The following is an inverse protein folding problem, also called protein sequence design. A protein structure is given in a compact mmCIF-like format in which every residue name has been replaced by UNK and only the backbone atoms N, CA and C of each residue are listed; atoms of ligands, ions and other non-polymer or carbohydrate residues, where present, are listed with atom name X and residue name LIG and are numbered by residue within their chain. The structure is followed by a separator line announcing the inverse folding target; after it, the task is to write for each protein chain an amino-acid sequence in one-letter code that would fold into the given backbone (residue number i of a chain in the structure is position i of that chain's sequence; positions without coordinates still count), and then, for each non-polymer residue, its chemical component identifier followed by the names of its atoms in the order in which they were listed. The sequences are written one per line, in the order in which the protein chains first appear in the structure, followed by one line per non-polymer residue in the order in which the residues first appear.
data_IF_440142787174
#
_entry.id   IF_440142787174
#
_cell.length_a   1.000
_cell.length_b   1.000
_cell.length_c   1.000
_cell.angle_alpha   90.00
_cell.angle_beta   90.00
_cell.angle_gamma   90.00
#
_symmetry.space_group_name_H-M   'P 1'
#
loop_
_entity.id
_entity.type
_entity.pdbx_description
1 polymer ?
#
# COMPACT_ATOMS: atom_id res chain seq x y z
N UNK A 1 16.70 -4.69 1.69
CA UNK A 1 15.79 -3.93 2.04
C UNK A 1 15.59 -3.67 3.57
N UNK A 2 16.25 -2.59 3.53
CA UNK A 2 16.90 -2.14 5.50
C UNK A 2 15.01 -1.82 6.07
N UNK A 3 15.26 -2.68 7.26
CA UNK A 3 13.79 -2.13 7.65
C UNK A 3 14.14 -0.78 8.22
N UNK A 4 12.29 0.44 8.06
CA UNK A 4 13.03 1.19 9.00
C UNK A 4 12.72 1.05 10.50
N UNK A 5 13.12 1.44 11.37
CA UNK A 5 13.03 1.73 12.48
C UNK A 5 13.53 3.03 13.03
N UNK A 6 13.81 3.38 14.49
CA UNK A 6 13.81 4.23 15.86
C UNK A 6 14.72 3.39 16.51
N UNK A 7 15.69 3.53 17.09
CA UNK A 7 16.68 3.02 18.16
C UNK A 7 16.16 3.92 18.85
N UNK A 8 16.18 3.60 20.35
CA UNK A 8 15.57 4.76 21.63
C UNK A 8 16.73 4.20 22.80
N UNK A 9 17.46 4.89 23.13
CA UNK A 9 18.32 4.57 24.02
C UNK A 9 17.45 5.36 25.77
N UNK A 10 17.32 4.04 26.20
CA UNK A 10 16.55 4.62 28.02
C UNK A 10 17.24 5.13 28.87
N UNK A 11 17.14 6.35 29.82
CA UNK A 11 18.06 6.52 30.80
C UNK A 11 18.82 5.55 31.95
N UNK A 12 18.07 4.23 31.43
CA UNK A 12 19.02 2.94 32.01
C UNK A 12 20.01 2.55 31.22
N UNK A 13 20.78 2.56 29.98
CA UNK A 13 21.78 2.71 29.26
C UNK A 13 20.87 1.23 28.01
N UNK A 14 19.97 0.23 27.79
CA UNK A 14 19.15 -0.52 27.34
C UNK A 14 18.92 0.39 26.17
N UNK A 15 19.26 -0.08 24.68
CA UNK A 15 18.40 -0.11 23.93
C UNK A 15 17.61 -0.98 23.40
N UNK A 16 16.14 0.11 22.97
CA UNK A 16 14.98 -0.41 22.05
C UNK A 16 15.00 -0.14 20.91
N UNK A 17 14.53 -0.64 20.42
CA UNK A 17 14.46 -0.73 18.77
C UNK A 17 12.47 -1.01 17.87
N UNK A 18 12.35 -0.09 17.76
CA UNK A 18 10.89 0.35 17.66
C UNK A 18 10.43 0.46 15.94
N UNK A 19 9.61 -0.60 15.87
CA UNK A 19 9.51 -0.87 13.76
C UNK A 19 8.32 0.23 13.42
N UNK A 20 8.13 0.60 12.06
CA UNK A 20 7.14 1.35 12.00
C UNK A 20 5.81 0.87 11.97
N UNK A 21 5.84 0.19 12.80
CA UNK A 21 4.05 -0.37 13.39
C UNK A 21 3.80 -0.17 14.41
N UNK A 22 4.74 0.63 15.23
CA UNK A 22 4.82 0.83 16.52
C UNK A 22 3.78 2.30 16.73
N UNK A 23 2.67 2.34 17.75
CA UNK A 23 1.91 3.67 17.88
C UNK A 23 3.07 4.95 18.69
N UNK A 24 4.30 4.89 18.92
CA UNK A 24 4.88 5.90 18.79
C UNK A 24 6.23 5.92 17.80
N UNK A 25 5.85 5.69 16.43
CA UNK A 25 7.27 5.26 15.62
C UNK A 25 6.89 6.89 15.11
N UNK A 26 5.44 7.38 14.21
CA UNK A 26 5.66 8.41 13.89
C UNK A 26 5.73 9.88 14.55
N UNK A 27 5.21 10.19 16.01
CA UNK A 27 5.56 10.53 17.14
C UNK A 27 6.84 11.36 17.06
N UNK A 28 8.09 9.93 17.14
CA UNK A 28 9.65 10.11 17.24
C UNK A 28 10.02 10.55 15.83
N UNK A 29 9.39 10.15 14.93
CA UNK A 29 9.64 9.95 13.62
C UNK A 29 9.75 12.12 13.07
N UNK A 30 8.40 12.66 13.32
CA UNK A 30 8.11 14.02 13.45
C UNK A 30 7.93 14.72 14.63
N UNK A 31 8.86 14.51 15.52
CA UNK A 31 8.54 15.63 16.93
C UNK A 31 7.77 16.89 16.77
N UNK A 32 8.24 17.50 15.72
CA UNK A 32 7.64 18.84 15.35
C UNK A 32 6.49 18.85 14.80
N UNK A 33 5.64 17.96 14.27
CA UNK A 33 4.83 17.64 14.02
C UNK A 33 3.30 17.11 15.37
N UNK A 34 4.16 16.21 15.87
CA UNK A 34 2.98 15.41 17.14
C UNK A 34 3.95 15.99 18.23
N UNK A 35 3.60 17.11 18.31
CA UNK A 35 4.22 17.76 19.91
C UNK A 35 4.02 17.01 21.26
N UNK A 36 2.72 16.36 21.48
CA UNK A 36 2.08 16.21 22.44
C UNK A 36 2.21 14.53 22.36
N UNK A 37 3.12 14.24 21.33
CA UNK A 37 3.58 12.48 21.40
C UNK A 37 2.34 11.28 20.82
N UNK A 38 1.42 12.02 20.00
CA UNK A 38 0.46 11.45 19.50
C UNK A 38 0.44 10.04 19.15
N UNK A 39 -0.18 9.00 19.13
CA UNK A 39 -0.60 7.78 18.75
C UNK A 39 -0.81 7.54 17.11
N UNK A 40 0.36 7.23 16.20
CA UNK A 40 1.08 6.81 14.95
C UNK A 40 0.40 5.45 15.12
N UNK A 41 0.01 4.69 13.93
CA UNK A 41 -0.56 3.49 13.39
C UNK A 41 -0.19 2.12 14.00
N UNK A 42 -0.81 1.60 14.19
CA UNK A 42 -0.49 0.38 14.78
C UNK A 42 -1.81 -1.03 14.49
N UNK A 43 -1.66 -2.19 14.57
CA UNK A 43 -1.91 -3.02 14.24
C UNK A 43 -3.05 -3.30 15.39
N UNK A 44 -4.49 -3.88 14.15
CA UNK A 44 -5.50 -3.85 15.56
C UNK A 44 -6.46 -2.89 15.91
N UNK A 45 -6.02 -1.56 15.41
CA UNK A 45 -7.27 -0.25 15.82
C UNK A 45 -8.01 -0.72 14.91
N UNK A 46 -9.35 -0.57 15.84
CA UNK A 46 -10.62 -1.02 15.93
C UNK A 46 -11.07 0.28 15.15
N UNK A 47 -12.00 0.27 14.40
CA UNK A 47 -12.96 0.99 13.33
C UNK A 47 -13.85 1.35 14.25
N UNK A 48 -13.86 3.23 14.14
CA UNK A 48 -15.58 3.00 15.08
C UNK A 48 -16.71 2.84 14.59
N UNK A 49 -17.71 2.48 15.62
CA UNK A 49 -18.87 1.71 15.84
C UNK A 49 -19.83 2.76 14.84
N UNK A 50 -20.11 2.62 14.07
CA UNK A 50 -21.43 3.05 12.85
C UNK A 50 -22.42 2.16 12.00
N UNK A 51 -23.59 2.74 11.95
CA UNK A 51 -24.06 1.70 11.10
C UNK A 51 -23.99 1.09 9.82
N UNK A 52 -22.80 2.19 9.27
CA UNK A 52 -22.39 1.41 7.90
C UNK A 52 -21.04 0.29 8.18
N UNK A 53 -20.39 1.20 9.40
CA UNK A 53 -19.20 0.11 10.12
C UNK A 53 -19.76 -1.14 10.05
N UNK A 54 -20.40 -2.09 10.67
CA UNK A 54 -21.30 -2.93 11.20
C UNK A 54 -21.45 -3.83 9.90
N UNK A 55 -21.66 -3.55 8.87
CA UNK A 55 -21.85 -4.12 7.74
C UNK A 55 -20.49 -4.63 7.17
N UNK A 56 -19.20 -4.16 7.36
CA UNK A 56 -18.34 -4.15 6.66
C UNK A 56 -17.29 -5.43 7.70
N UNK A 57 -16.54 -6.58 6.24
CA UNK A 57 -16.12 -7.90 6.97
C UNK A 57 -14.74 -7.53 7.79
N UNK A 58 -13.92 -6.53 7.59
CA UNK A 58 -13.05 -5.84 8.13
C UNK A 58 -13.32 -5.11 9.37
N UNK A 59 -12.97 -5.36 10.60
CA UNK A 59 -13.55 -4.37 12.06
C UNK A 59 -12.14 -3.52 12.09
N UNK A 60 -10.72 -3.98 11.59
CA UNK A 60 -9.37 -2.92 11.92
C UNK A 60 -9.35 -2.43 10.81
N UNK A 61 -8.48 -1.00 10.55
CA UNK A 61 -8.22 -0.21 9.89
C UNK A 61 -6.98 -0.55 9.19
N UNK A 62 -7.04 -0.36 8.21
CA UNK A 62 -5.81 -0.21 7.09
C UNK A 62 -4.63 1.27 7.50
N UNK A 63 -3.14 0.49 7.10
CA UNK A 63 -2.73 1.48 7.45
C UNK A 63 -2.43 2.91 6.21
N UNK A 64 -3.30 2.14 4.93
CA UNK A 64 -3.90 3.24 4.13
C UNK A 64 -5.04 4.52 4.99
N UNK A 65 -5.86 3.62 5.56
CA UNK A 65 -6.94 4.49 5.66
C UNK A 65 -6.71 5.35 6.99
N UNK A 66 -5.87 5.28 7.98
CA UNK A 66 -5.20 5.07 8.87
C UNK A 66 -4.35 6.69 8.44
N UNK A 67 -3.29 6.74 7.35
CA UNK A 67 -2.88 7.89 6.81
C UNK A 67 -3.88 9.06 5.55
N UNK A 68 -5.22 8.33 5.42
CA UNK A 68 -6.06 9.15 4.28
C UNK A 68 -6.68 9.71 5.12
N UNK A 69 -7.51 9.30 6.33
CA UNK A 69 -7.86 9.95 8.22
C UNK A 69 -7.09 11.09 8.41
N UNK A 70 -5.50 10.77 8.65
CA UNK A 70 -4.96 12.08 9.27
C UNK A 70 -5.01 13.03 7.99
N UNK A 71 -4.41 12.67 6.84
CA UNK A 71 -4.42 13.42 5.76
C UNK A 71 -6.09 14.89 5.20
N UNK A 72 -6.44 14.27 6.02
CA UNK A 72 -8.11 14.98 5.45
C UNK A 72 -8.75 16.08 6.75
N UNK A 73 -8.45 17.24 5.72
CA UNK A 73 -8.74 18.24 6.57
C UNK A 73 -10.21 18.08 7.64
N UNK A 74 -10.03 18.78 8.66
CA UNK A 74 -11.54 18.39 9.24
C UNK A 74 -11.30 19.61 10.17
N UNK A 75 -12.78 19.99 10.56
CA UNK A 75 -13.13 21.63 11.59
C UNK A 75 -12.67 21.71 12.69
N UNK A 76 -12.55 19.83 13.77
CA UNK A 76 -12.10 19.80 15.13
C UNK A 76 -10.77 19.12 15.15
N UNK A 77 -9.78 19.25 14.32
CA UNK A 77 -8.91 18.87 14.73
C UNK A 77 -7.48 19.61 14.01
N UNK A 78 -6.33 19.78 14.91
CA UNK A 78 -5.36 20.62 14.42
C UNK A 78 -4.87 20.67 13.02
N UNK A 79 -4.96 21.88 12.42
CA UNK A 79 -4.21 21.97 11.06
C UNK A 79 -2.03 21.70 11.05
N UNK A 80 -1.71 21.64 12.08
CA UNK A 80 -0.16 21.81 12.27
C UNK A 80 0.30 20.66 11.26
N UNK A 81 -0.24 19.43 10.97
CA UNK A 81 0.26 18.73 9.72
C UNK A 81 0.25 18.87 8.67
N UNK A 82 -0.81 19.90 8.30
CA UNK A 82 -0.79 20.26 6.94
C UNK A 82 -0.30 21.74 6.27
N UNK A 83 -0.10 22.53 7.52
CA UNK A 83 0.79 23.91 7.50
C UNK A 83 2.06 23.75 7.58
N UNK A 84 2.47 22.45 8.48
CA UNK A 84 4.07 22.08 7.89
C UNK A 84 5.22 22.03 6.97
N UNK A 85 4.20 22.93 6.01
CA UNK A 85 5.21 22.70 4.13
C UNK A 85 5.92 21.76 3.73
N UNK A 86 7.73 21.99 4.14
CA UNK A 86 8.39 20.84 3.16
C UNK A 86 8.56 19.45 4.38
N UNK A 87 8.18 19.50 5.95
CA UNK A 87 8.08 18.55 6.59
C UNK A 87 7.00 17.84 6.20
N UNK A 88 5.35 18.72 6.03
CA UNK A 88 4.32 17.75 5.55
C UNK A 88 4.73 17.17 3.89
N UNK A 89 5.40 17.40 3.23
CA UNK A 89 5.95 17.08 2.04
C UNK A 89 7.08 15.98 1.99
N UNK A 90 7.40 16.01 3.36
CA UNK A 90 8.71 14.47 3.35
C UNK A 90 7.60 13.76 4.33
N UNK A 91 6.56 14.11 5.33
CA UNK A 91 5.78 12.65 5.96
C UNK A 91 4.78 12.25 4.94
N UNK A 92 4.33 12.84 3.33
CA UNK A 92 3.57 12.14 2.84
C UNK A 92 4.35 11.11 1.88
N UNK A 93 5.79 11.53 1.73
CA UNK A 93 6.40 10.65 0.71
C UNK A 93 7.02 9.40 1.78
N UNK A 94 6.81 9.90 2.77
CA UNK A 94 7.30 8.22 4.14
C UNK A 94 5.70 7.64 4.04
N UNK A 95 4.73 8.56 4.38
CA UNK A 95 3.09 7.63 4.54
C UNK A 95 3.13 7.16 3.28
N UNK A 96 3.24 7.16 1.88
CA UNK A 96 3.36 6.18 0.80
C UNK A 96 4.36 5.18 0.91
N UNK A 97 5.47 5.63 0.74
CA UNK A 97 6.60 4.51 1.16
C UNK A 97 6.38 3.30 2.21
N UNK A 98 5.60 4.12 3.32
CA UNK A 98 5.03 2.78 4.17
C UNK A 98 3.76 2.09 4.02
N UNK A 99 2.72 2.85 3.18
CA UNK A 99 1.77 1.85 2.95
C UNK A 99 2.60 0.86 1.60
N UNK A 100 3.27 1.28 0.93
CA UNK A 100 4.04 0.53 0.01
C UNK A 100 4.38 -0.90 0.35
N UNK A 101 5.39 -0.52 1.08
CA UNK A 101 6.33 -1.15 1.92
C UNK A 101 5.12 -2.29 2.23
N UNK A 102 4.26 -2.08 3.52
CA UNK A 102 3.13 -2.97 3.71
C UNK A 102 2.66 -3.87 3.07
N UNK A 103 2.22 -3.15 1.84
CA UNK A 103 1.82 -4.11 0.82
C UNK A 103 2.57 -5.14 -0.29
N UNK A 104 3.81 -4.84 -0.12
CA UNK A 104 4.42 -5.60 -0.89
C UNK A 104 5.01 -6.53 -0.06
N UNK A 105 5.07 -6.32 1.74
CA UNK A 105 5.66 -7.25 2.73
C UNK A 105 4.48 -8.42 2.49
N UNK A 106 2.75 -8.00 2.77
CA UNK A 106 2.06 -8.96 2.74
C UNK A 106 1.75 -9.66 1.24
N UNK A 107 1.87 -9.25 -0.01
CA UNK A 107 2.11 -9.89 -1.13
C UNK A 107 3.43 -10.67 -0.98
N UNK A 108 5.04 -10.40 -0.25
CA UNK A 108 5.57 -11.93 -0.06
C UNK A 108 5.49 -12.69 1.05
N UNK A 109 5.13 -12.23 2.18
CA UNK A 109 4.74 -13.40 3.07
C UNK A 109 3.15 -14.04 2.67
N UNK A 110 2.12 -13.69 2.15
CA UNK A 110 0.82 -14.44 1.68
C UNK A 110 0.62 -14.84 -0.16
N UNK A 111 2.40 -15.43 -0.55
CA UNK A 111 2.45 -16.31 -1.84
C UNK A 111 1.47 -17.28 -1.66
N UNK A 112 1.39 -18.21 -1.31
CA UNK A 112 0.49 -19.17 -1.35
C UNK A 112 -0.73 -18.82 -0.95
N UNK A 113 -1.77 -18.52 -0.61
CA UNK A 113 -2.95 -17.41 -0.82
C UNK A 113 -3.50 -16.91 -2.51
N UNK A 114 -2.22 -16.00 -2.62
CA UNK A 114 -2.48 -15.37 -3.89
C UNK A 114 -2.27 -16.65 -5.19
N UNK A 115 -3.46 -16.50 -5.95
CA UNK A 115 -3.39 -17.63 -7.15
C UNK A 115 -2.80 -16.66 -8.09
N UNK A 116 -1.25 -16.81 -8.06
CA UNK A 116 -1.01 -16.37 -9.09
C UNK A 116 -0.54 -16.99 -10.35
N UNK A 117 -1.13 -16.93 -11.32
CA UNK A 117 -1.65 -17.64 -12.71
C UNK A 117 -0.49 -17.51 -13.19
N UNK A 118 -0.15 -19.32 -13.41
CA UNK A 118 0.94 -19.75 -13.83
C UNK A 118 2.08 -19.63 -13.26
N UNK A 119 3.06 -20.74 -13.11
CA UNK A 119 3.86 -21.13 -12.38
C UNK A 119 4.78 -21.08 -13.31
N UNK A 120 4.35 -21.03 -14.91
CA UNK A 120 5.54 -21.72 -16.28
C UNK A 120 6.65 -20.45 -15.88
N UNK A 121 7.05 -19.73 -15.56
CA UNK A 121 8.73 -19.23 -15.54
C UNK A 121 9.29 -19.86 -14.06
N UNK A 122 8.33 -20.22 -13.79
CA UNK A 122 9.37 -21.36 -12.44
C UNK A 122 9.84 -22.57 -12.76
N UNK A 123 9.02 -23.02 -13.32
CA UNK A 123 8.98 -24.63 -13.79
C UNK A 123 9.95 -24.26 -15.18
N UNK A 124 10.38 -23.40 -15.98
CA UNK A 124 11.29 -22.88 -16.19
C UNK A 124 12.60 -22.59 -16.19
N UNK A 125 12.54 -21.99 -14.90
CA UNK A 125 13.99 -22.10 -14.32
C UNK A 125 14.54 -23.19 -13.58
N UNK A 126 13.87 -23.70 -12.68
CA UNK A 126 13.79 -25.25 -12.34
C UNK A 126 14.04 -26.68 -13.36
N UNK A 127 14.04 -26.43 -14.96
CA UNK A 127 14.32 -26.53 -15.72
C UNK A 127 15.60 -26.50 -16.15
N UNK A 128 16.27 -25.83 -16.05
CA UNK A 128 17.52 -24.98 -16.56
C UNK A 128 19.00 -25.76 -15.46
N UNK A 129 17.92 -26.30 -14.57
CA UNK A 129 19.81 -27.61 -14.04
C UNK A 129 20.23 -26.73 -12.79
N UNK A 130 20.23 -25.46 -12.34
CA UNK A 130 20.56 -24.93 -11.13
C UNK A 130 20.44 -25.78 -10.24
N UNK A 131 21.76 -26.29 -9.39
CA UNK A 131 21.30 -27.90 -8.29
C UNK A 131 22.03 -26.91 -6.91
N UNK A 132 21.83 -25.70 -6.66
CA UNK A 132 22.49 -24.95 -5.10
C UNK A 132 21.23 -23.63 -5.27
N UNK A 133 20.13 -24.10 -4.52
CA UNK A 133 19.36 -23.03 -4.12
C UNK A 133 19.30 -22.62 -2.69
N UNK A 134 20.82 -22.73 -2.13
CA UNK A 134 20.81 -21.55 -0.81
C UNK A 134 21.46 -20.30 -1.09
N UNK A 135 21.99 -20.02 -2.33
CA UNK A 135 22.60 -19.16 -2.71
C UNK A 135 21.44 -17.99 -3.94
N UNK A 136 20.69 -18.77 -4.17
CA UNK A 136 19.53 -18.02 -5.10
C UNK A 136 18.55 -17.36 -3.99
N UNK A 137 18.75 -16.02 -4.02
CA UNK A 137 17.37 -15.15 -3.18
C UNK A 137 16.21 -16.12 -3.37
N UNK A 138 15.56 -15.71 -3.06
CA UNK A 138 13.78 -15.99 -2.71
C UNK A 138 13.12 -15.39 -3.38
N UNK A 139 12.63 -15.70 -4.86
CA UNK A 139 12.23 -15.01 -5.78
C UNK A 139 10.34 -15.10 -5.41
N UNK A 140 9.65 -13.50 -5.39
CA UNK A 140 9.01 -13.80 -5.10
C UNK A 140 7.63 -12.82 -6.16
N UNK A 141 7.00 -13.37 -6.95
CA UNK A 141 6.09 -13.17 -7.59
C UNK A 141 4.59 -12.19 -7.12
N UNK A 142 5.37 -11.14 -8.06
CA UNK A 142 4.19 -9.83 -8.09
C UNK A 142 3.19 -9.83 -8.81
N UNK A 143 1.91 -9.65 -8.09
CA UNK A 143 0.96 -10.08 -9.20
C UNK A 143 0.75 -8.92 -10.12
N UNK A 144 -0.15 -9.15 -11.03
CA UNK A 144 -0.92 -7.71 -11.56
C UNK A 144 -1.36 -6.85 -11.08
N UNK A 145 -2.42 -7.09 -9.89
CA UNK A 145 -2.84 -6.34 -8.86
C UNK A 145 -2.15 -5.04 -8.21
N UNK A 146 -0.62 -5.23 -8.27
CA UNK A 146 -0.19 -4.48 -7.73
C UNK A 146 -0.11 -3.07 -8.58
N UNK A 147 -0.66 -2.09 -8.74
CA UNK A 147 -0.53 -1.10 -9.60
C UNK A 147 1.07 -0.22 -9.38
N UNK A 148 1.20 0.22 -10.53
CA UNK A 148 2.65 0.54 -11.12
C UNK A 148 3.98 -0.87 -11.41
N UNK A 149 3.26 -1.76 -11.14
CA UNK A 149 4.20 -2.90 -11.05
C UNK A 149 4.70 -3.46 -12.96
N UNK A 150 5.31 -3.98 -13.47
CA UNK A 150 5.87 -4.49 -14.58
C UNK A 150 4.46 -5.39 -14.77
N UNK A 151 3.87 -6.65 -14.32
CA UNK A 151 2.60 -7.13 -14.88
C UNK A 151 1.80 -6.44 -14.66
N UNK A 152 1.66 -5.16 -14.21
CA UNK A 152 0.23 -4.26 -14.03
C UNK A 152 0.03 -3.22 -15.46
N UNK A 153 1.30 -3.10 -15.40
CA UNK A 153 1.51 -2.24 -16.52
C UNK A 153 1.06 -3.12 -18.30
N UNK A 154 2.15 -4.35 -18.30
CA UNK A 154 1.93 -5.49 -19.26
C UNK A 154 -0.02 -5.40 -19.53
N UNK A 155 -0.53 -5.71 -18.66
CA UNK A 155 -1.73 -6.27 -18.76
C UNK A 155 -2.72 -5.07 -18.86
N UNK A 156 -2.69 -3.71 -18.60
CA UNK A 156 -3.12 -2.44 -19.15
C UNK A 156 -2.75 -2.65 -20.32
N UNK A 157 -1.53 -2.62 -21.63
CA UNK A 157 -1.36 -2.46 -22.56
C UNK A 157 -1.63 -3.80 -23.40
N UNK A 158 -2.23 -4.82 -23.18
CA UNK A 158 -2.40 -6.32 -23.60
C UNK A 158 -4.10 -5.96 -23.49
N UNK A 159 -4.67 -5.45 -22.50
CA UNK A 159 -6.26 -4.45 -22.46
C UNK A 159 -6.62 -3.29 -23.19
N UNK A 160 -5.77 -2.99 -23.40
CA UNK A 160 -5.85 -1.41 -24.22
C UNK A 160 -5.51 -1.97 -25.69
N UNK A 161 -4.51 -2.82 -26.28
CA UNK A 161 -4.49 -3.48 -27.71
C UNK A 161 -5.73 -4.27 -28.55
N UNK A 162 -6.09 -5.40 -27.07
CA UNK A 162 -7.62 -5.52 -27.01
C UNK A 162 -8.88 -4.95 -27.61
N UNK A 163 -8.96 -3.89 -26.89
CA UNK A 163 -9.71 -2.89 -27.55
C UNK A 163 -9.33 -2.00 -28.52
N UNK A 164 -8.04 -1.80 -28.99
CA UNK A 164 -7.60 -1.30 -30.25
C UNK A 164 -8.40 -2.61 -31.51
N UNK A 165 -8.27 -3.40 -30.68
CA UNK A 165 -7.90 -4.76 -32.09
C UNK A 165 -9.53 -5.04 -31.76
N UNK A 166 -10.76 -4.37 -31.17
CA UNK A 166 -12.37 -4.95 -31.64
C UNK A 166 -12.78 -3.21 -32.08
N UNK A 167 -12.29 -2.50 -31.50
CA UNK A 167 -12.70 -0.88 -31.82
C UNK A 167 -12.22 -0.48 -33.15
N UNK A 168 -10.99 -0.39 -33.59
CA UNK A 168 -10.34 -0.11 -34.21
C UNK A 168 -9.26 1.08 -33.69
N UNK A 169 -8.16 1.42 -34.46
CA UNK A 169 -7.21 2.46 -33.64
C UNK A 169 -7.76 3.76 -33.40
N UNK A 170 -7.26 4.07 -31.73
CA UNK A 170 -8.08 5.32 -31.51
C UNK A 170 -6.93 6.39 -32.23
N UNK A 171 -8.47 7.45 -32.70
CA UNK A 171 -7.64 8.83 -33.36
C UNK A 171 -7.72 9.81 -32.39
N UNK A 172 -8.16 9.46 -31.09
CA UNK A 172 -8.06 10.23 -29.83
C UNK A 172 -7.78 9.67 -28.61
N UNK A 173 -6.46 10.18 -27.87
CA UNK A 173 -6.39 10.03 -26.64
C UNK A 173 -7.16 10.90 -25.71
N UNK A 174 -8.13 10.18 -24.54
CA UNK A 174 -8.54 10.96 -23.50
C UNK A 174 -8.46 9.97 -22.66
N UNK A 175 -7.98 10.70 -21.27
CA UNK A 175 -8.06 10.10 -20.17
C UNK A 175 -9.13 10.13 -19.23
N UNK A 176 -9.95 9.01 -18.84
CA UNK A 176 -10.97 9.39 -17.77
C UNK A 176 -11.21 8.26 -16.68
N UNK A 177 -11.63 8.71 -15.16
CA UNK A 177 -11.48 7.49 -14.63
C UNK A 177 -13.07 7.05 -14.50
N UNK A 178 -13.02 5.96 -14.71
CA UNK A 178 -14.64 5.04 -14.62
C UNK A 178 -14.32 3.94 -13.86
N UNK A 179 -15.47 3.68 -13.03
CA UNK A 179 -16.25 2.73 -12.33
C UNK A 179 -17.48 2.04 -12.60
N UNK A 180 -17.41 0.57 -13.39
CA UNK A 180 -18.19 0.19 -13.80
C UNK A 180 -19.62 0.39 -12.96
N UNK A 181 -19.08 -0.25 -11.32
CA UNK A 181 -20.31 -0.05 -10.43
C UNK A 181 -20.89 1.72 -10.25
N UNK A 182 -20.63 2.32 -11.43
CA UNK A 182 -21.16 4.00 -10.83
C UNK A 182 -22.75 3.90 -11.67
N UNK A 183 -23.87 3.80 -11.03
CA UNK A 183 -25.27 4.27 -11.39
C UNK A 183 -25.46 4.32 -12.82
N UNK A 184 -24.48 5.42 -13.44
CA UNK A 184 -24.78 6.04 -14.83
C UNK A 184 -24.54 4.80 -15.34
N UNK A 185 -23.62 4.24 -15.94
CA UNK A 185 -22.95 2.87 -16.23
C UNK A 185 -23.91 1.64 -15.95
N UNK A 186 -24.40 1.69 -15.00
CA UNK A 186 -25.24 0.65 -14.94
C UNK A 186 -26.07 1.02 -15.54
N UNK A 187 -27.32 2.01 -15.59
CA UNK A 187 -28.30 2.49 -15.89
C UNK A 187 -28.02 2.53 -17.55
N UNK A 188 -26.98 2.48 -18.33
CA UNK A 188 -26.60 2.53 -19.44
C UNK A 188 -26.46 1.05 -20.30
N UNK A 189 -25.83 0.09 -19.70
CA UNK A 189 -25.59 -1.56 -19.94
C UNK A 189 -26.88 -2.53 -19.48
N UNK A 190 -28.16 -1.74 -18.97
CA UNK A 190 -29.28 -2.83 -18.68
C UNK A 190 -30.54 -1.64 -19.68
#
# INVERSE_FOLDING_TARGET
MDKRDIVLQKHSGKLMRISEIHAAYLALQYPLIFIYGEDGYRLGINKGVTEATKKQKRQTISMRQFFAFRLHERKNESHTLLLSRRLFQQFLVDAYTTIESNRLRYLKFNQASLRSDSFDSLKESASAGATDMHEQGREYVIPATFTGGPRYMKNNYLDAMAICKHFGFPDLFITFTCNPKWPEITRYLN
#
